data_IF_079186997614
#
_entry.id   IF_079186997614
#
_cell.length_a   1.000
_cell.length_b   1.000
_cell.length_c   1.000
_cell.angle_alpha   90.00
_cell.angle_beta   90.00
_cell.angle_gamma   90.00
#
_symmetry.space_group_name_H-M   'P 1'
#
loop_
_entity.id
_entity.type
_entity.pdbx_description
1 polymer ?
#
# COMPACT_ATOMS: atom_id res chain seq x y z
N UNK A 1 -2.96 -21.78 -8.17
CA UNK A 1 -3.44 -20.54 -8.54
C UNK A 1 -2.50 -19.09 -8.73
N UNK A 2 -1.53 -19.56 -9.37
CA UNK A 2 -0.37 -18.41 -9.45
C UNK A 2 -0.89 -17.00 -10.16
N UNK A 3 -1.79 -16.28 -10.44
CA UNK A 3 -1.53 -15.28 -10.52
C UNK A 3 -2.14 -13.35 -9.83
N UNK A 4 -0.91 -12.79 -10.02
CA UNK A 4 -1.38 -11.53 -9.63
C UNK A 4 -2.47 -11.06 -10.15
N UNK A 5 -3.40 -10.77 -9.07
CA UNK A 5 -4.23 -9.95 -9.51
C UNK A 5 -3.96 -8.45 -9.50
N UNK A 6 -4.24 -7.91 -10.52
CA UNK A 6 -4.22 -6.71 -11.12
C UNK A 6 -4.84 -5.55 -10.22
N UNK A 7 -4.42 -5.08 -9.01
CA UNK A 7 -5.03 -3.89 -8.23
C UNK A 7 -4.56 -3.08 -8.42
N UNK A 8 -5.00 -1.97 -8.19
CA UNK A 8 -5.27 -0.09 -7.97
C UNK A 8 -5.79 -0.19 -6.58
N UNK A 9 -4.49 1.09 -6.45
CA UNK A 9 -3.88 1.35 -5.18
C UNK A 9 -4.10 2.64 -4.93
N UNK A 10 -4.67 3.45 -4.40
CA UNK A 10 -4.63 4.99 -4.63
C UNK A 10 -4.35 4.96 -2.93
N UNK A 11 -3.46 6.04 -2.70
CA UNK A 11 -2.62 6.59 -1.24
C UNK A 11 -3.42 8.30 -1.34
N UNK A 12 -3.81 8.17 0.13
CA UNK A 12 -4.06 9.76 0.14
C UNK A 12 -3.27 10.14 1.74
N UNK A 13 -4.01 11.22 2.05
CA UNK A 13 -3.42 11.08 3.33
C UNK A 13 -4.18 11.14 4.61
N UNK A 14 -3.95 9.80 5.19
CA UNK A 14 -4.26 9.14 6.21
C UNK A 14 -5.82 8.30 5.94
N UNK A 15 -5.95 7.57 4.75
CA UNK A 15 -6.77 6.91 4.22
C UNK A 15 -5.82 5.86 3.31
N UNK A 16 -6.56 5.09 2.74
CA UNK A 16 -6.01 4.14 1.59
C UNK A 16 -7.16 3.48 0.84
N UNK A 17 -7.06 3.25 -0.59
CA UNK A 17 -8.21 3.16 -1.54
C UNK A 17 -7.83 1.89 -2.23
N UNK A 18 -8.38 0.22 -1.64
CA UNK A 18 -8.11 -0.51 -3.18
C UNK A 18 -9.60 -1.57 -3.17
N UNK A 19 -9.61 -1.85 -4.74
CA UNK A 19 -10.61 -2.33 -4.79
C UNK A 19 -12.02 -2.06 -4.58
N UNK A 20 -12.50 -0.66 -4.01
CA UNK A 20 -13.36 0.05 -3.70
C UNK A 20 -13.35 0.19 -2.32
N UNK A 21 -12.94 -0.58 -1.30
CA UNK A 21 -12.71 0.03 -0.51
C UNK A 21 -11.92 1.11 0.43
N UNK A 22 -12.35 1.93 1.25
CA UNK A 22 -11.58 2.46 1.98
C UNK A 22 -10.93 2.83 3.32
N UNK A 23 -9.85 2.28 3.80
CA UNK A 23 -9.38 2.61 5.16
C UNK A 23 -8.39 3.77 5.62
N UNK A 24 -8.82 3.62 7.06
CA UNK A 24 -8.07 4.48 7.37
C UNK A 24 -6.69 4.19 7.81
N UNK A 25 -5.99 4.64 7.71
CA UNK A 25 -4.10 3.83 7.58
C UNK A 25 -3.17 5.28 8.67
N UNK A 26 -2.04 4.64 8.99
CA UNK A 26 -1.12 5.45 9.80
C UNK A 26 0.13 5.19 8.56
N UNK A 27 1.01 6.20 7.93
CA UNK A 27 1.79 6.64 7.36
C UNK A 27 3.01 6.88 8.24
N UNK A 28 4.36 5.94 7.94
CA UNK A 28 5.27 6.48 8.65
C UNK A 28 6.29 6.31 7.35
N UNK A 29 7.54 6.92 7.93
CA UNK A 29 8.95 6.96 6.39
C UNK A 29 9.58 6.57 7.27
N UNK A 30 10.27 5.18 7.01
CA UNK A 30 11.54 5.01 7.11
C UNK A 30 12.93 4.39 6.52
N UNK A 31 13.76 5.72 6.05
CA UNK A 31 14.96 5.16 4.81
C UNK A 31 13.62 5.46 3.56
N UNK A 32 13.94 4.07 2.82
CA UNK A 32 13.59 4.45 1.20
C UNK A 32 11.82 3.45 1.69
N UNK A 33 11.79 2.83 3.15
CA UNK A 33 10.69 2.26 3.43
C UNK A 33 9.11 3.42 3.52
N UNK A 34 7.82 2.75 3.40
CA UNK A 34 6.91 3.36 4.02
C UNK A 34 6.51 2.57 4.95
N UNK A 35 5.78 2.82 5.89
CA UNK A 35 4.81 1.56 6.46
C UNK A 35 3.68 2.21 6.72
N UNK A 36 2.64 1.47 6.24
CA UNK A 36 1.21 1.76 6.15
C UNK A 36 0.30 0.68 6.82
N UNK A 37 0.09 1.19 7.92
CA UNK A 37 -0.45 0.69 8.93
C UNK A 37 -2.16 0.89 9.07
N UNK A 38 -2.67 0.00 9.13
CA UNK A 38 -4.62 0.07 9.07
C UNK A 38 -5.12 0.14 10.65
N UNK A 39 -5.99 1.13 10.47
CA UNK A 39 -6.55 1.60 12.13
C UNK A 39 -7.78 0.88 12.33
N UNK A 40 -8.71 0.59 11.27
CA UNK A 40 -9.77 0.32 10.71
C UNK A 40 -9.97 -0.68 9.65
N UNK A 41 -11.18 -1.55 9.77
CA UNK A 41 -11.95 -2.51 8.91
C UNK A 41 -10.97 -4.23 9.40
N UNK A 42 -11.26 -5.17 8.53
CA UNK A 42 -10.49 -6.51 8.51
C UNK A 42 -9.12 -6.58 8.69
N UNK A 43 -8.63 -5.44 7.96
CA UNK A 43 -6.61 -5.40 8.28
C UNK A 43 -6.69 -4.74 9.48
N UNK A 44 -7.45 -3.79 10.24
CA UNK A 44 -7.10 -3.44 12.02
C UNK A 44 -5.83 -4.40 12.39
N UNK A 45 -4.57 -3.29 12.15
CA UNK A 45 -3.34 -3.32 13.17
C UNK A 45 -2.46 -4.10 12.40
N UNK A 46 -2.65 -4.65 11.26
CA UNK A 46 -1.65 -4.99 10.39
C UNK A 46 -0.79 -3.80 9.70
N UNK A 47 0.27 -3.84 9.60
CA UNK A 47 1.02 -2.88 8.76
C UNK A 47 1.92 -3.48 7.74
N UNK A 48 1.70 -2.91 6.54
CA UNK A 48 2.34 -3.14 4.73
C UNK A 48 3.69 -2.41 4.32
N UNK A 49 4.58 -2.97 4.08
CA UNK A 49 5.79 -2.51 3.95
C UNK A 49 6.05 -2.21 2.73
N UNK A 50 6.05 -0.63 2.07
CA UNK A 50 6.56 -0.61 0.55
C UNK A 50 7.76 -0.34 0.60
N UNK A 51 8.55 -0.63 0.19
CA UNK A 51 9.84 -0.40 -0.10
C UNK A 51 9.66 0.85 -1.46
N UNK A 52 10.23 2.14 -1.91
CA UNK A 52 10.35 2.55 -2.72
C UNK A 52 11.31 2.06 -3.37
N UNK A 53 11.53 1.39 -4.52
CA UNK A 53 12.58 1.04 -5.88
C UNK A 53 12.71 1.99 -6.69
N UNK A 54 12.37 3.23 -6.98
CA UNK A 54 12.63 4.67 -7.77
C UNK A 54 11.40 5.53 -7.32
N UNK A 55 11.24 6.63 -7.90
CA UNK A 55 10.40 8.05 -8.08
C UNK A 55 8.67 7.16 -8.39
N UNK A 56 8.63 6.09 -9.41
CA UNK A 56 6.96 6.00 -9.38
C UNK A 56 6.80 4.26 -9.47
N UNK A 57 7.58 3.53 -8.30
CA UNK A 57 7.53 2.15 -7.99
C UNK A 57 8.00 1.88 -6.61
N UNK A 58 7.24 0.85 -5.86
CA UNK A 58 7.42 0.27 -5.05
C UNK A 58 7.42 -1.20 -4.88
N UNK A 59 8.24 -2.08 -4.08
CA UNK A 59 7.74 -3.58 -4.21
C UNK A 59 7.11 -3.52 -2.13
N UNK A 60 6.56 -4.57 -1.94
CA UNK A 60 5.89 -5.00 -1.37
C UNK A 60 5.45 -6.48 -1.37
N UNK A 61 5.13 -7.01 -0.28
CA UNK A 61 5.25 -8.25 -0.05
C UNK A 61 4.16 -9.45 -0.84
N UNK A 62 3.28 -8.01 -1.65
CA UNK A 62 2.45 -8.82 -2.76
C UNK A 62 2.85 -8.68 -3.84
N UNK A 63 3.88 -7.92 -3.87
CA UNK A 63 4.52 -8.04 -5.88
C UNK A 63 5.16 -6.19 -5.79
N UNK A 64 5.28 -5.79 -7.13
CA UNK A 64 5.72 -4.97 -7.75
C UNK A 64 4.58 -3.79 -7.91
N UNK A 65 4.71 -2.75 -7.52
CA UNK A 65 4.24 -1.38 -7.96
C UNK A 65 4.45 -0.51 -8.60
N UNK A 66 3.81 -0.26 -9.74
CA UNK A 66 3.96 1.33 -10.62
C UNK A 66 3.21 2.03 -10.46
N UNK A 67 3.86 3.24 -10.36
CA UNK A 67 2.63 4.81 -10.72
C UNK A 67 1.83 4.48 -11.88
N UNK A 68 0.40 4.36 -11.81
CA UNK A 68 -0.32 4.88 -13.30
C UNK A 68 -0.46 6.13 -13.18
N UNK A 69 -1.09 6.56 -14.29
CA UNK A 69 -1.57 7.89 -14.42
C UNK A 69 -2.97 8.04 -14.44
#
# INVERSE_FOLDING_TARGET
>A
MTGVVPMTVTFRKGEIEAMGMIDKVSYKKSGNDVLVTYLNSLAKGTTMRYTMTGQNSARTELGSLKRIR
#
